data_IF_216763104363
#
_entry.id   IF_216763104363
#
_cell.length_a   1.000
_cell.length_b   1.000
_cell.length_c   1.000
_cell.angle_alpha   90.00
_cell.angle_beta   90.00
_cell.angle_gamma   90.00
#
_symmetry.space_group_name_H-M   'P 1'
#
loop_
_entity.id
_entity.type
_entity.pdbx_description
1 polymer ?
#
# COMPACT_ATOMS: atom_id res chain seq x y z
N UNK A 1 17.75 15.71 -15.45
CA UNK A 1 17.02 14.65 -16.10
C UNK A 1 17.70 13.03 -16.48
N UNK A 2 18.35 12.48 -15.50
CA UNK A 2 19.00 11.44 -15.43
C UNK A 2 18.44 9.93 -15.55
N UNK A 3 18.68 9.42 -14.04
CA UNK A 3 18.44 7.91 -14.14
C UNK A 3 16.43 8.29 -13.82
N UNK A 4 15.83 9.74 -13.46
CA UNK A 4 14.44 9.65 -13.07
C UNK A 4 14.05 9.54 -15.21
N UNK A 5 14.66 9.73 -16.21
CA UNK A 5 13.77 9.87 -17.39
C UNK A 5 12.55 9.00 -17.73
N UNK A 6 12.26 9.15 -18.51
CA UNK A 6 11.23 8.07 -18.90
C UNK A 6 11.66 7.08 -19.71
N UNK A 7 12.16 5.49 -19.54
CA UNK A 7 12.49 4.59 -20.56
C UNK A 7 11.65 3.43 -21.05
N UNK A 8 11.48 3.17 -22.37
CA UNK A 8 11.04 1.92 -22.84
C UNK A 8 11.60 0.88 -22.11
N UNK A 9 11.26 -0.30 -21.71
CA UNK A 9 11.59 -1.49 -21.58
C UNK A 9 11.19 -2.49 -22.06
N UNK A 10 11.90 -3.71 -22.13
CA UNK A 10 10.75 -5.11 -22.24
C UNK A 10 11.58 -6.19 -21.46
N UNK A 11 10.59 -6.67 -20.96
CA UNK A 11 10.93 -7.77 -19.89
C UNK A 11 10.51 -9.19 -20.01
N UNK A 12 11.19 -9.83 -19.53
CA UNK A 12 10.77 -11.33 -19.55
C UNK A 12 9.99 -11.76 -18.13
N UNK A 13 9.45 -12.69 -17.79
CA UNK A 13 8.97 -12.76 -16.44
C UNK A 13 9.46 -12.56 -15.20
N UNK A 14 8.46 -11.32 -15.44
CA UNK A 14 8.75 -10.30 -14.45
C UNK A 14 7.88 -10.46 -13.53
N UNK A 15 7.99 -10.82 -11.83
CA UNK A 15 7.27 -11.07 -11.05
C UNK A 15 6.44 -9.77 -10.11
N UNK A 16 5.39 -9.73 -10.37
CA UNK A 16 4.23 -8.63 -9.70
C UNK A 16 3.30 -9.22 -8.83
N UNK A 17 2.94 -7.93 -8.30
CA UNK A 17 1.56 -8.09 -7.06
C UNK A 17 0.47 -7.35 -7.82
N UNK A 18 -0.62 -7.91 -7.65
CA UNK A 18 -1.86 -6.87 -8.13
C UNK A 18 -2.08 -5.84 -6.86
N UNK A 19 -1.78 -4.92 -6.54
CA UNK A 19 -1.72 -4.27 -5.32
C UNK A 19 -3.66 -3.61 -5.38
N UNK A 20 -3.34 -2.85 -6.56
CA UNK A 20 -5.09 -2.64 -6.78
C UNK A 20 -5.60 -2.96 -8.03
N UNK A 21 -7.00 -3.59 -7.99
CA UNK A 21 -7.73 -3.76 -9.19
C UNK A 21 -9.27 -2.78 -9.78
N UNK A 22 -9.34 -3.40 -10.64
CA UNK A 22 -10.47 -2.32 -11.03
C UNK A 22 -11.82 -2.59 -10.52
N UNK A 23 -11.78 -3.07 -9.65
CA UNK A 23 -12.95 -3.13 -8.98
C UNK A 23 -13.00 -2.70 -7.34
N UNK A 24 -12.10 -1.87 -7.09
CA UNK A 24 -11.51 -1.22 -6.27
C UNK A 24 -11.13 -1.75 -4.86
N UNK A 25 -11.05 -3.08 -5.19
CA UNK A 25 -9.78 -3.70 -4.20
C UNK A 25 -8.13 -3.41 -3.63
N UNK A 26 -8.32 -3.38 -2.37
CA UNK A 26 -6.77 -2.76 -2.15
C UNK A 26 -6.08 -3.98 -1.20
N UNK A 27 -4.93 -4.21 -1.90
CA UNK A 27 -4.48 -5.54 -1.19
C UNK A 27 -3.70 -4.70 0.12
N UNK A 28 -3.59 -3.20 1.04
CA UNK A 28 -3.10 -2.96 1.78
C UNK A 28 -4.80 -2.54 2.72
N UNK A 29 -5.56 -2.67 2.36
CA UNK A 29 -7.02 -2.04 2.97
C UNK A 29 -7.01 -2.36 4.58
N UNK A 30 -6.84 -3.72 4.95
CA UNK A 30 -6.86 -4.23 5.98
C UNK A 30 -5.61 -3.97 7.69
N UNK A 31 -4.50 -3.85 6.24
CA UNK A 31 -3.43 -3.43 7.73
C UNK A 31 -2.79 -2.23 7.66
N UNK A 32 -3.53 -1.27 6.64
CA UNK A 32 -2.99 0.24 6.85
C UNK A 32 -3.96 0.58 7.54
N UNK A 33 -5.06 -0.07 8.23
CA UNK A 33 -5.94 0.72 9.18
C UNK A 33 -5.32 0.58 10.88
N UNK A 34 -5.46 1.74 11.41
CA UNK A 34 -4.80 1.97 12.65
C UNK A 34 -5.34 0.33 13.99
N UNK A 35 -5.09 -0.39 14.08
CA UNK A 35 -5.73 -1.12 14.83
C UNK A 35 -6.43 -0.59 16.13
N UNK A 36 -5.70 0.26 16.47
CA UNK A 36 -6.06 1.20 18.08
C UNK A 36 -6.48 2.44 17.37
N UNK A 37 -7.79 2.85 17.48
CA UNK A 37 -8.18 4.59 17.44
C UNK A 37 -8.57 5.21 18.47
N UNK A 38 -8.65 4.25 19.51
CA UNK A 38 -8.91 5.00 20.91
C UNK A 38 -7.76 4.54 22.06
N UNK A 39 -7.44 5.55 22.67
CA UNK A 39 -6.55 4.54 23.94
C UNK A 39 -7.77 4.57 25.09
N UNK A 40 -8.14 4.07 25.81
CA UNK A 40 -9.03 4.84 26.92
C UNK A 40 -7.82 5.38 27.94
N UNK A 41 -8.02 6.84 28.08
CA UNK A 41 -7.65 7.07 29.18
C UNK A 41 -7.62 6.56 30.60
N UNK A 42 -7.25 5.88 31.52
CA UNK A 42 -7.50 5.58 32.70
C UNK A 42 -8.27 7.06 33.51
N UNK A 43 -9.27 6.73 33.77
CA UNK A 43 -10.33 7.97 34.72
C UNK A 43 -9.77 7.78 36.04
N UNK A 44 -9.08 8.19 36.25
CA UNK A 44 -8.69 8.84 38.06
C UNK A 44 -7.91 7.78 38.80
N UNK A 45 -6.40 8.45 39.27
CA UNK A 45 -6.12 8.36 40.15
C UNK A 45 -5.85 9.84 40.71
#
# INVERSE_FOLDING_TARGET
LGMEAVWRIDVEDFPAFIVVDDKCNDFFEDVSKPTILNIPVRAGV
#
